data_IF_167229103754
#
_entry.id   IF_167229103754
#
_cell.length_a   1.000
_cell.length_b   1.000
_cell.length_c   1.000
_cell.angle_alpha   90.00
_cell.angle_beta   90.00
_cell.angle_gamma   90.00
#
_symmetry.space_group_name_H-M   'P 1'
#
loop_
_entity.id
_entity.type
_entity.pdbx_description
1 polymer ?
#
# COMPACT_ATOMS: atom_id res chain seq x y z
N UNK A 1 30.66 -5.50 1.58
CA UNK A 1 29.45 -4.44 2.16
C UNK A 1 28.78 -4.69 3.10
N UNK A 2 28.42 -3.85 3.93
CA UNK A 2 27.35 -4.18 4.99
C UNK A 2 25.74 -3.63 4.63
N UNK A 3 25.13 -4.35 5.30
CA UNK A 3 23.41 -4.43 4.65
C UNK A 3 22.74 -2.62 4.60
N UNK A 4 21.42 -2.51 3.92
CA UNK A 4 20.94 -1.98 4.08
C UNK A 4 20.24 -2.05 5.33
N UNK A 5 20.08 -1.03 6.45
CA UNK A 5 19.15 -1.00 7.39
C UNK A 5 18.91 0.82 7.46
N UNK A 6 17.70 1.08 6.77
CA UNK A 6 16.48 2.40 7.43
C UNK A 6 15.26 2.22 7.32
N UNK A 7 14.35 1.99 7.96
CA UNK A 7 13.16 1.71 8.09
C UNK A 7 12.79 3.27 8.47
N UNK A 8 12.11 4.44 8.17
CA UNK A 8 11.92 5.80 8.58
C UNK A 8 10.47 5.94 7.99
N UNK A 9 9.46 5.53 8.41
CA UNK A 9 7.93 6.47 8.42
C UNK A 9 7.95 7.79 8.83
N UNK A 10 8.37 8.81 7.73
CA UNK A 10 7.98 9.99 7.78
C UNK A 10 6.73 11.20 7.36
N UNK A 11 5.23 10.57 7.49
CA UNK A 11 4.26 11.50 7.22
C UNK A 11 3.76 11.41 8.41
N UNK A 12 3.75 12.27 9.28
CA UNK A 12 2.77 13.25 10.58
C UNK A 12 3.69 14.70 9.96
N UNK A 13 3.25 15.73 9.94
CA UNK A 13 2.95 16.89 9.70
C UNK A 13 2.48 17.91 9.43
N UNK A 14 1.52 17.55 8.35
CA UNK A 14 0.72 18.43 7.51
C UNK A 14 -0.48 19.23 8.13
N UNK A 15 -0.91 18.58 8.84
CA UNK A 15 -2.73 18.82 9.33
C UNK A 15 -2.63 19.85 10.84
N UNK A 16 -0.81 19.82 11.02
CA UNK A 16 -1.41 20.64 12.71
C UNK A 16 -1.36 21.99 12.38
N UNK A 17 -1.86 22.93 11.21
CA UNK A 17 -1.43 24.43 11.39
C UNK A 17 -2.68 25.02 11.51
N UNK A 18 -3.67 25.41 11.75
CA UNK A 18 -4.70 25.99 11.40
C UNK A 18 -5.85 25.83 12.69
N UNK A 19 -5.48 26.00 13.88
CA UNK A 19 -6.15 26.21 15.01
C UNK A 19 -5.27 26.78 15.84
N UNK A 20 -4.27 27.72 15.58
CA UNK A 20 -3.46 28.70 16.51
C UNK A 20 -3.73 30.15 16.39
N UNK A 21 -4.69 30.91 16.55
CA UNK A 21 -5.19 32.44 17.89
C UNK A 21 -5.83 32.63 17.81
N UNK A 22 -6.44 32.93 19.13
CA UNK A 22 -7.24 33.90 20.04
C UNK A 22 -6.42 33.51 21.38
N UNK A 23 -5.82 34.92 22.07
CA UNK A 23 -5.57 35.74 22.86
C UNK A 23 -5.80 34.91 24.43
N UNK A 24 -4.57 35.20 24.96
CA UNK A 24 -4.16 35.86 26.18
C UNK A 24 -5.25 36.10 27.71
N UNK A 25 -4.40 35.90 28.98
CA UNK A 25 -4.39 36.21 30.35
C UNK A 25 -5.17 34.52 31.34
N UNK A 26 -4.56 34.31 31.83
CA UNK A 26 -4.61 33.66 33.18
C UNK A 26 -5.03 34.35 33.94
N UNK A 27 -5.43 33.79 35.27
CA UNK A 27 -5.82 32.36 35.64
C UNK A 27 -7.32 32.63 36.60
N UNK A 28 -7.84 31.82 36.20
CA UNK A 28 -8.98 31.02 36.65
C UNK A 28 -9.41 29.29 37.26
N UNK A 29 -9.68 29.34 38.41
CA UNK A 29 -9.69 27.89 39.28
C UNK A 29 -11.18 27.87 38.57
N UNK A 30 -11.70 27.59 37.64
CA UNK A 30 -12.75 26.76 37.35
C UNK A 30 -12.46 25.36 37.33
N UNK A 31 -13.10 24.50 38.18
CA UNK A 31 -13.58 23.19 38.64
C UNK A 31 -14.16 23.01 37.69
N UNK A 32 -13.66 22.47 36.46
CA UNK A 32 -14.46 21.75 34.89
C UNK A 32 -14.68 20.29 35.73
N UNK A 33 -16.24 20.18 35.66
CA UNK A 33 -16.64 19.32 35.79
C UNK A 33 -16.43 17.97 34.79
N UNK A 34 -16.21 16.16 34.87
CA UNK A 34 -15.91 16.01 33.88
C UNK A 34 -16.79 15.98 32.55
N UNK A 35 -16.50 16.75 31.47
CA UNK A 35 -16.59 16.87 30.48
C UNK A 35 -17.34 15.47 29.97
N UNK A 36 -18.50 14.90 30.04
CA UNK A 36 -18.73 13.63 29.36
C UNK A 36 -18.35 13.61 27.81
N UNK A 37 -17.24 12.93 27.88
CA UNK A 37 -16.78 12.99 26.68
C UNK A 37 -17.93 12.08 25.58
N UNK A 38 -18.25 12.86 24.82
CA UNK A 38 -19.48 12.23 23.97
C UNK A 38 -18.98 10.46 23.18
N UNK A 39 -19.30 9.47 23.26
CA UNK A 39 -18.71 8.12 22.81
C UNK A 39 -18.08 8.77 21.29
N UNK A 40 -16.96 8.89 20.78
CA UNK A 40 -16.42 9.15 19.63
C UNK A 40 -16.50 7.90 18.92
N UNK A 41 -17.34 7.87 17.63
CA UNK A 41 -17.38 6.51 17.22
C UNK A 41 -15.87 6.15 16.51
N UNK A 42 -15.16 5.35 17.38
CA UNK A 42 -13.67 5.18 16.51
C UNK A 42 -14.42 3.48 15.70
N UNK A 43 -14.09 4.22 14.25
CA UNK A 43 -14.28 2.82 13.65
C UNK A 43 -13.03 2.24 13.55
N UNK A 44 -13.16 1.16 13.63
CA UNK A 44 -12.41 -0.19 13.48
C UNK A 44 -12.76 -0.71 12.33
N UNK A 45 -12.02 -0.57 11.27
CA UNK A 45 -12.27 -1.34 9.84
C UNK A 45 -12.02 -2.58 10.24
N UNK A 46 -13.34 -3.79 9.66
CA UNK A 46 -13.28 -5.17 9.93
C UNK A 46 -11.68 -5.48 8.89
N UNK A 47 -10.97 -6.31 9.16
CA UNK A 47 -9.85 -7.04 8.62
C UNK A 47 -9.96 -8.55 8.31
N UNK A 48 -11.29 -8.62 9.06
CA UNK A 48 -10.77 -10.34 8.39
C UNK A 48 -10.84 -10.43 7.25
N UNK A 49 -10.72 -11.57 6.68
CA UNK A 49 -10.29 -11.90 5.83
C UNK A 49 -9.18 -11.39 4.46
N UNK A 50 -8.72 -10.48 5.25
CA UNK A 50 -7.38 -9.66 4.03
C UNK A 50 -6.56 -10.52 4.19
N UNK A 51 -6.51 -11.23 2.66
CA UNK A 51 -4.86 -11.96 2.06
C UNK A 51 -4.97 -12.82 1.88
N UNK A 52 -6.95 -13.57 2.71
CA UNK A 52 -6.87 -15.08 2.67
C UNK A 52 -6.37 -15.66 1.32
N UNK A 53 -7.08 -14.85 0.43
CA UNK A 53 -6.79 -15.32 -0.93
C UNK A 53 -5.04 -15.12 -1.78
N UNK A 54 -4.44 -14.43 -0.66
CA UNK A 54 -3.32 -14.13 -1.22
C UNK A 54 -2.53 -14.98 -1.87
N UNK A 55 -2.38 -16.32 -1.18
CA UNK A 55 -1.07 -17.65 -1.84
C UNK A 55 -2.11 -18.15 -3.33
N UNK A 56 -3.10 -18.03 -3.38
CA UNK A 56 -3.87 -18.88 -4.50
C UNK A 56 -3.48 -17.75 -5.94
N UNK A 57 -3.90 -16.83 -5.60
CA UNK A 57 -3.47 -15.41 -6.98
C UNK A 57 -2.10 -15.37 -6.81
N UNK A 58 -1.47 -15.52 -6.09
CA UNK A 58 0.14 -15.19 -6.05
C UNK A 58 0.59 -16.48 -7.19
N UNK A 59 0.31 -17.66 -6.55
CA UNK A 59 -0.16 -18.80 -7.48
C UNK A 59 -0.41 -18.72 -9.10
N UNK A 60 -1.70 -18.17 -9.49
CA UNK A 60 -1.89 -17.88 -10.43
C UNK A 60 -1.19 -16.62 -11.49
N UNK A 61 -0.95 -15.58 -10.73
CA UNK A 61 -0.29 -14.80 -11.48
C UNK A 61 1.30 -15.65 -11.76
N UNK A 62 2.07 -16.25 -10.91
CA UNK A 62 3.04 -16.78 -11.31
C UNK A 62 2.86 -17.96 -12.57
N UNK A 63 1.50 -18.78 -12.71
CA UNK A 63 1.37 -19.67 -13.39
C UNK A 63 1.09 -18.76 -15.34
N UNK A 64 0.66 -17.77 -14.34
CA UNK A 64 -0.24 -16.69 -16.43
C UNK A 64 1.31 -15.71 -16.74
N UNK A 65 1.68 -15.98 -15.74
CA UNK A 65 3.70 -15.28 -15.82
C UNK A 65 4.62 -16.13 -17.26
N UNK A 66 4.55 -17.30 -16.13
CA UNK A 66 5.42 -18.46 -17.27
C UNK A 66 4.37 -19.22 -18.98
N UNK A 67 3.58 -18.87 -18.61
CA UNK A 67 2.54 -19.20 -19.73
C UNK A 67 3.20 -17.91 -20.64
N UNK A 68 3.02 -17.05 -20.45
CA UNK A 68 2.98 -16.10 -20.97
C UNK A 68 4.44 -15.65 -21.94
N UNK A 69 5.03 -15.77 -20.80
CA UNK A 69 6.79 -15.65 -21.56
C UNK A 69 7.06 -17.38 -22.33
N UNK A 70 7.17 -18.44 -21.99
CA UNK A 70 7.01 -19.43 -23.13
C UNK A 70 5.54 -19.26 -24.62
N UNK A 71 4.86 -18.67 -24.67
CA UNK A 71 4.05 -18.52 -26.02
C UNK A 71 4.74 -17.06 -26.72
N UNK A 72 5.37 -16.26 -26.02
CA UNK A 72 5.99 -15.34 -26.58
C UNK A 72 7.61 -15.81 -27.06
N UNK A 73 8.18 -17.34 -26.34
CA UNK A 73 8.92 -17.54 -26.99
C UNK A 73 8.87 -18.55 -27.96
N UNK A 74 7.85 -19.69 -28.17
CA UNK A 74 7.46 -20.01 -29.13
C UNK A 74 7.09 -19.68 -30.51
N UNK A 75 6.49 -17.83 -30.58
CA UNK A 75 6.33 -17.30 -31.35
C UNK A 75 7.77 -17.03 -32.09
N UNK A 76 8.15 -16.44 -31.22
CA UNK A 76 9.96 -15.81 -31.37
C UNK A 76 10.45 -16.97 -32.56
N UNK A 77 10.14 -18.71 -32.13
CA UNK A 77 10.83 -19.54 -32.68
C UNK A 77 10.25 -20.22 -34.14
N UNK A 78 8.64 -20.09 -34.10
CA UNK A 78 8.04 -20.22 -35.18
C UNK A 78 8.47 -19.12 -36.32
N UNK A 79 8.45 -17.73 -35.91
CA UNK A 79 9.02 -16.55 -37.10
C UNK A 79 10.42 -16.69 -37.10
N UNK A 80 11.23 -17.10 -36.40
CA UNK A 80 13.02 -17.64 -36.88
C UNK A 80 13.03 -18.36 -38.04
N UNK A 81 12.13 -19.89 -37.74
CA UNK A 81 11.99 -20.91 -38.63
C UNK A 81 11.53 -20.49 -39.61
N UNK A 82 10.66 -19.38 -40.20
CA UNK A 82 9.77 -18.90 -41.07
C UNK A 82 10.56 -18.26 -41.98
N UNK A 83 11.50 -17.38 -41.38
CA UNK A 83 12.13 -16.50 -41.91
C UNK A 83 13.54 -17.52 -42.54
N UNK A 84 14.25 -18.12 -41.74
CA UNK A 84 15.27 -19.87 -42.28
C UNK A 84 14.47 -20.11 -43.41
N UNK A 85 13.71 -20.90 -43.65
CA UNK A 85 13.10 -21.19 -44.78
C UNK A 85 12.37 -20.66 -46.27
N UNK A 86 12.82 -18.74 -45.93
CA UNK A 86 12.61 -18.30 -46.91
C UNK A 86 13.58 -17.86 -47.86
N UNK A 87 14.95 -17.79 -47.48
CA UNK A 87 15.96 -18.49 -48.30
C UNK A 87 16.32 -19.14 -49.83
N UNK A 88 16.37 -18.40 -50.32
CA UNK A 88 16.15 -19.10 -51.99
C UNK A 88 17.45 -18.65 -52.57
#
# INVERSE_FOLDING_TARGET
>A
MPSPSATRSHQQSFFGSLNGQQQAEQPQQQQMQPLQRHPTYEYQPNREGAGRTAGETATYLNQAALLAEAAKRAQMAVVMRDLDGMEL
#
